data_IF_988999586659
#
_entry.id   IF_988999586659
#
_cell.length_a   1.000
_cell.length_b   1.000
_cell.length_c   1.000
_cell.angle_alpha   90.00
_cell.angle_beta   90.00
_cell.angle_gamma   90.00
#
_symmetry.space_group_name_H-M   'P 1'
#
loop_
_entity.id
_entity.type
_entity.pdbx_description
1 polymer ?
#
# COMPACT_ATOMS: atom_id res chain seq x y z
N UNK A 1 0.10 -32.18 42.47
CA UNK A 1 -1.32 -31.01 42.07
C UNK A 1 -0.71 -29.63 41.57
N UNK A 2 0.28 -29.07 42.14
CA UNK A 2 1.23 -27.83 42.11
C UNK A 2 1.61 -27.89 40.43
N UNK A 3 2.67 -28.93 40.62
CA UNK A 3 3.53 -29.17 39.34
C UNK A 3 2.55 -29.07 37.71
N UNK A 4 1.25 -29.81 37.83
CA UNK A 4 0.08 -29.73 36.38
C UNK A 4 -0.07 -28.26 36.89
N UNK A 5 -0.32 -27.47 37.40
CA UNK A 5 -0.32 -26.00 37.71
C UNK A 5 0.26 -25.26 36.68
N UNK A 6 1.10 -25.44 37.27
CA UNK A 6 2.88 -24.67 36.84
C UNK A 6 2.61 -24.81 34.82
N UNK A 7 2.41 -26.21 34.77
CA UNK A 7 2.36 -27.08 33.32
C UNK A 7 1.54 -26.52 32.45
N UNK A 8 0.17 -26.22 33.01
CA UNK A 8 -0.87 -25.26 32.59
C UNK A 8 -0.26 -24.05 32.26
N UNK A 9 -0.27 -23.18 32.75
CA UNK A 9 0.21 -21.97 32.92
C UNK A 9 1.21 -21.64 32.49
N UNK A 10 2.49 -22.00 31.88
CA UNK A 10 3.47 -22.52 31.05
C UNK A 10 2.73 -22.33 29.16
N UNK A 11 1.71 -23.15 29.35
CA UNK A 11 1.41 -23.40 28.42
C UNK A 11 0.61 -22.73 28.12
N UNK A 12 -0.33 -21.51 29.23
CA UNK A 12 -1.21 -20.70 28.46
C UNK A 12 -0.84 -19.70 27.97
N UNK A 13 0.51 -19.14 28.97
CA UNK A 13 1.69 -18.24 28.33
C UNK A 13 2.04 -18.13 27.00
N UNK A 14 2.55 -19.38 26.55
CA UNK A 14 3.55 -19.92 25.61
C UNK A 14 2.36 -19.41 24.43
N UNK A 15 1.12 -20.00 24.45
CA UNK A 15 0.07 -19.63 23.52
C UNK A 15 -0.14 -17.94 22.91
N UNK A 16 -0.27 -17.47 24.08
CA UNK A 16 -0.83 -15.75 24.14
C UNK A 16 0.15 -14.79 23.74
N UNK A 17 1.21 -14.97 23.90
CA UNK A 17 2.49 -14.96 23.02
C UNK A 17 2.79 -15.23 21.58
N UNK A 18 2.48 -16.26 21.32
CA UNK A 18 2.59 -16.64 19.55
C UNK A 18 1.07 -15.85 18.99
N UNK A 19 0.06 -15.44 19.82
CA UNK A 19 -1.40 -14.95 19.25
C UNK A 19 -0.92 -13.35 18.78
N UNK A 20 -0.40 -12.90 20.19
CA UNK A 20 -0.41 -11.33 20.08
C UNK A 20 0.76 -11.23 18.86
N UNK A 21 1.61 -11.48 18.21
CA UNK A 21 2.73 -11.35 17.31
C UNK A 21 1.94 -11.31 16.17
N UNK A 22 1.16 -12.12 15.75
CA UNK A 22 0.43 -12.41 14.58
C UNK A 22 -0.82 -11.03 14.17
N UNK A 23 -1.47 -10.68 15.03
CA UNK A 23 -2.20 -10.03 15.06
C UNK A 23 -1.48 -8.13 14.90
N UNK A 24 -0.64 -8.12 15.29
CA UNK A 24 0.19 -7.06 14.64
C UNK A 24 0.58 -7.05 13.49
N UNK A 25 1.35 -8.12 13.02
CA UNK A 25 1.59 -8.09 11.58
C UNK A 25 0.86 -7.86 10.60
N UNK A 26 -0.77 -9.15 10.74
CA UNK A 26 -1.73 -8.91 10.02
C UNK A 26 -2.30 -7.48 9.68
N UNK A 27 -2.24 -6.18 10.95
CA UNK A 27 -3.20 -4.55 10.88
C UNK A 27 -1.42 -3.85 10.15
N UNK A 28 -0.11 -4.13 10.02
CA UNK A 28 1.28 -3.96 9.53
C UNK A 28 0.68 -4.26 8.26
N UNK A 29 0.55 -5.41 7.89
CA UNK A 29 0.22 -6.01 6.34
C UNK A 29 -1.21 -4.93 5.99
N UNK A 30 -2.45 -5.22 6.48
CA UNK A 30 -3.52 -4.33 6.13
C UNK A 30 -3.35 -2.87 5.66
N UNK A 31 -2.05 -1.74 6.52
CA UNK A 31 -1.75 -0.64 6.83
C UNK A 31 -0.81 -0.27 5.58
N UNK A 32 -0.19 -1.41 5.33
CA UNK A 32 0.86 -1.43 3.89
C UNK A 32 0.18 -1.48 2.52
N UNK A 33 -1.14 -2.78 2.96
CA UNK A 33 -1.62 -2.73 1.45
C UNK A 33 -2.45 -1.28 1.52
N UNK A 34 -2.81 -0.43 2.24
CA UNK A 34 -3.41 1.29 2.23
C UNK A 34 -2.26 1.69 1.41
N UNK A 35 -1.52 1.53 1.81
CA UNK A 35 0.06 2.74 2.14
C UNK A 35 0.33 2.41 0.08
N UNK A 36 0.14 1.04 -0.49
CA UNK A 36 0.38 0.40 -1.90
C UNK A 36 -0.72 1.45 -2.76
N UNK A 37 -1.77 1.22 -2.30
CA UNK A 37 -3.36 2.22 -2.92
C UNK A 37 -3.05 3.40 -2.56
N UNK A 38 -3.16 4.20 -1.95
CA UNK A 38 -3.03 5.64 -1.96
C UNK A 38 -2.57 6.32 -2.14
N UNK A 39 -0.61 5.41 -2.07
CA UNK A 39 0.68 6.48 -2.90
C UNK A 39 0.42 6.39 -4.44
N UNK A 40 -0.22 5.12 -5.14
CA UNK A 40 -0.72 5.26 -6.38
C UNK A 40 -2.13 6.45 -6.62
N UNK A 41 -3.14 6.13 -5.85
CA UNK A 41 -4.45 7.20 -5.70
C UNK A 41 -4.16 8.56 -6.01
N UNK A 42 -2.98 9.00 -4.87
CA UNK A 42 -2.40 10.21 -4.47
C UNK A 42 -1.74 11.00 -5.59
N UNK A 43 -0.39 10.86 -6.14
CA UNK A 43 -0.19 10.80 -7.86
C UNK A 43 -1.52 10.68 -8.97
N UNK A 44 -2.18 9.93 -8.95
CA UNK A 44 -3.31 10.09 -9.89
C UNK A 44 -4.11 11.34 -9.73
N UNK A 45 -4.83 11.18 -8.70
CA UNK A 45 -5.20 12.51 -7.89
C UNK A 45 -4.79 13.55 -8.33
N UNK A 46 -3.59 14.12 -8.03
CA UNK A 46 -2.63 14.66 -8.17
C UNK A 46 -2.52 15.31 -10.45
N UNK A 47 -2.20 14.17 -10.71
CA UNK A 47 -2.29 14.45 -12.21
C UNK A 47 -3.66 14.83 -12.92
N UNK A 48 -4.60 14.74 -12.36
CA UNK A 48 -5.74 15.04 -12.35
C UNK A 48 -6.23 16.70 -12.22
N UNK A 49 -5.82 16.47 -10.53
CA UNK A 49 -5.79 17.95 -10.19
C UNK A 49 -4.91 19.12 -11.28
N UNK A 50 -3.82 18.60 -11.78
CA UNK A 50 -3.16 19.56 -12.42
C UNK A 50 -4.00 19.51 -13.67
N UNK A 51 -4.29 19.27 -14.32
CA UNK A 51 -5.47 19.58 -15.18
C UNK A 51 -6.72 20.51 -14.86
N UNK A 52 -6.90 20.77 -13.70
CA UNK A 52 -8.51 20.79 -13.50
C UNK A 52 -8.35 21.74 -12.00
N UNK A 53 -7.40 22.24 -11.87
CA UNK A 53 -7.00 23.14 -10.31
C UNK A 53 -7.78 24.29 -10.12
N UNK A 54 -9.36 24.71 -10.85
CA UNK A 54 -9.88 25.23 -9.80
C UNK A 54 -11.04 24.76 -9.47
N UNK A 55 -10.98 23.15 -9.45
CA UNK A 55 -11.55 22.30 -8.60
C UNK A 55 -11.19 21.87 -7.43
N UNK A 56 -12.22 22.83 -6.80
CA UNK A 56 -12.08 22.90 -4.97
C UNK A 56 -12.22 21.34 -4.65
N UNK A 57 -13.25 20.47 -5.38
CA UNK A 57 -13.74 19.18 -4.86
C UNK A 57 -12.70 18.45 -5.14
N UNK A 58 -12.05 18.01 -5.76
CA UNK A 58 -10.82 17.77 -5.91
C UNK A 58 -9.54 17.98 -5.68
N UNK A 59 -9.35 18.91 -4.96
CA UNK A 59 -8.28 19.83 -4.13
C UNK A 59 -8.29 19.07 -2.59
N UNK A 60 -9.46 18.88 -2.02
CA UNK A 60 -9.92 18.08 -0.58
C UNK A 60 -10.05 16.75 -0.67
N UNK A 61 -10.11 16.17 -1.97
CA UNK A 61 -9.99 14.86 -1.93
C UNK A 61 -8.86 14.59 -2.00
N UNK A 62 -7.76 15.44 -2.61
CA UNK A 62 -6.39 15.11 -2.77
C UNK A 62 -5.71 15.45 -1.02
N UNK A 63 -6.30 15.96 -0.37
CA UNK A 63 -5.69 16.25 1.23
C UNK A 63 -6.02 14.90 1.87
N UNK A 64 -7.71 14.94 1.61
CA UNK A 64 -8.38 13.23 2.57
C UNK A 64 -7.54 12.43 2.33
N UNK A 65 -7.08 12.23 0.77
CA UNK A 65 -6.29 10.69 0.97
C UNK A 65 -5.12 11.38 1.63
N UNK A 66 -4.11 12.35 0.87
CA UNK A 66 -2.53 12.23 2.01
C UNK A 66 -2.91 12.17 3.80
N UNK A 67 -3.83 12.59 4.29
CA UNK A 67 -4.11 12.51 5.99
C UNK A 67 -4.30 11.39 5.90
N UNK A 68 -5.27 10.60 5.02
CA UNK A 68 -5.45 9.15 5.11
C UNK A 68 -4.00 8.10 4.95
N UNK A 69 -3.11 8.37 4.23
CA UNK A 69 -2.07 7.93 3.86
C UNK A 69 -1.33 7.87 5.52
N UNK A 70 -1.13 9.21 6.15
CA UNK A 70 -0.04 9.72 6.89
C UNK A 70 -0.90 8.50 7.93
N UNK A 71 -2.24 8.52 8.14
CA UNK A 71 -2.69 7.97 9.55
C UNK A 71 -2.65 6.23 9.33
N UNK A 72 -2.38 5.67 8.04
CA UNK A 72 -1.79 4.30 7.96
C UNK A 72 -0.41 4.32 8.22
N UNK A 73 0.56 5.19 8.10
CA UNK A 73 1.57 4.92 8.74
C UNK A 73 2.05 5.61 9.79
N UNK A 74 1.27 6.07 10.70
CA UNK A 74 1.35 6.02 11.68
C UNK A 74 0.46 5.16 12.58
N UNK A 75 -0.26 4.21 12.21
CA UNK A 75 -1.29 2.30 12.40
C UNK A 75 0.70 1.75 12.52
N UNK A 76 1.30 1.68 11.46
CA UNK A 76 2.15 0.81 11.41
C UNK A 76 3.56 1.25 12.35
N UNK A 77 3.80 2.48 12.54
CA UNK A 77 4.25 3.11 13.58
C UNK A 77 4.27 2.81 15.21
N UNK A 78 2.61 2.63 15.71
CA UNK A 78 2.49 2.45 16.54
C UNK A 78 1.80 1.23 16.91
N UNK A 79 2.21 0.52 15.37
CA UNK A 79 2.19 -1.31 16.41
C UNK A 79 3.96 -1.85 16.22
N UNK A 80 4.51 -1.12 15.47
CA UNK A 80 5.96 -1.49 15.13
C UNK A 80 6.86 -1.06 16.56
N UNK A 81 7.02 -2.41 17.05
CA UNK A 81 8.36 -2.02 18.05
C UNK A 81 9.20 -1.95 17.48
N UNK A 82 10.94 -1.73 18.31
CA UNK A 82 11.90 -1.61 17.80
C UNK A 82 12.98 -3.38 17.49
N UNK A 83 11.84 -3.71 17.83
CA UNK A 83 12.46 -5.20 17.54
C UNK A 83 12.02 -5.74 15.91
N UNK A 84 11.16 -4.76 15.15
CA UNK A 84 11.01 -4.98 14.01
C UNK A 84 11.28 -4.66 12.86
N UNK A 85 11.98 -5.45 12.14
CA UNK A 85 12.97 -4.98 11.42
C UNK A 85 13.50 -3.91 10.81
N UNK A 86 14.91 -3.98 10.40
CA UNK A 86 15.23 -2.82 10.26
C UNK A 86 14.93 -2.06 9.10
N UNK A 87 14.24 -2.57 7.83
CA UNK A 87 13.55 -1.89 6.81
C UNK A 87 12.83 -1.42 6.90
N UNK A 88 11.97 -1.34 7.83
CA UNK A 88 10.54 -1.15 8.76
C UNK A 88 10.97 0.41 9.32
N UNK A 89 11.99 0.19 10.14
CA UNK A 89 12.61 1.61 11.10
C UNK A 89 12.74 2.16 10.29
N UNK A 90 13.55 1.87 8.88
CA UNK A 90 13.98 3.29 8.32
C UNK A 90 13.03 3.69 7.17
N UNK A 91 12.34 2.79 7.06
CA UNK A 91 10.98 3.38 5.95
C UNK A 91 10.04 4.47 6.82
N UNK A 92 9.91 3.79 8.01
CA UNK A 92 8.99 4.79 9.04
C UNK A 92 9.80 6.25 9.30
N UNK A 93 11.15 6.26 9.46
CA UNK A 93 12.28 7.41 9.76
C UNK A 93 11.85 8.23 8.00
N UNK A 94 12.03 7.66 7.19
CA UNK A 94 11.84 8.81 5.96
C UNK A 94 10.21 8.80 5.17
N UNK A 95 9.40 8.09 5.43
CA UNK A 95 7.98 8.29 5.66
C UNK A 95 7.79 9.48 5.50
N UNK A 96 7.54 9.76 6.61
CA UNK A 96 6.81 11.62 7.59
C UNK A 96 7.53 13.09 6.13
N UNK A 97 8.98 12.69 5.88
CA UNK A 97 9.71 13.42 5.02
C UNK A 97 9.00 13.57 3.41
N UNK A 98 8.62 12.56 3.45
CA UNK A 98 7.90 12.07 1.89
C UNK A 98 6.64 12.84 1.75
N UNK A 99 5.80 12.33 2.98
CA UNK A 99 4.12 13.26 2.62
C UNK A 99 4.45 14.47 2.77
N UNK A 100 5.25 15.49 4.05
CA UNK A 100 5.39 17.00 3.69
C UNK A 100 5.82 17.27 2.88
N UNK A 101 6.67 16.47 2.08
CA UNK A 101 6.75 16.94 0.49
C UNK A 101 5.78 16.94 -0.59
N UNK A 102 4.94 15.75 -0.29
CA UNK A 102 3.63 15.66 -1.19
C UNK A 102 2.58 16.90 -0.82
N UNK A 103 2.37 16.98 0.71
CA UNK A 103 1.50 17.89 0.95
C UNK A 103 1.86 19.53 0.58
N UNK A 104 2.88 19.73 0.02
CA UNK A 104 3.69 21.48 -0.17
C UNK A 104 3.17 21.35 -1.86
N UNK A 105 2.72 20.04 -2.44
CA UNK A 105 2.62 19.69 -3.75
C UNK A 105 1.74 21.16 -4.83
N UNK A 106 0.18 20.80 -3.87
CA UNK A 106 -1.01 21.39 -4.31
C UNK A 106 -0.56 22.59 -4.34
N UNK A 107 -0.22 23.48 -3.48
CA UNK A 107 0.52 24.79 -3.24
C UNK A 107 1.61 25.45 -4.19
N UNK A 108 2.47 24.77 -4.79
CA UNK A 108 3.13 25.38 -5.59
C UNK A 108 2.94 25.76 -6.75
N UNK A 109 3.61 26.17 -7.91
CA UNK A 109 3.67 26.38 -8.95
C UNK A 109 3.80 25.15 -9.91
N UNK A 110 2.79 25.34 -11.12
CA UNK A 110 2.61 23.67 -11.85
C UNK A 110 3.53 23.82 -12.64
N UNK A 111 4.05 22.56 -12.72
CA UNK A 111 5.53 22.15 -13.14
C UNK A 111 5.88 21.05 -13.80
N UNK A 112 6.13 20.70 -15.00
CA UNK A 112 7.00 19.39 -15.12
C UNK A 112 7.65 18.48 -14.08
N UNK A 113 8.84 19.52 -13.42
CA UNK A 113 9.48 19.02 -11.91
C UNK A 113 8.24 18.58 -11.13
N UNK A 114 7.35 19.24 -10.65
CA UNK A 114 6.62 18.82 -9.41
C UNK A 114 5.68 17.73 -10.28
N UNK A 115 5.22 17.17 -11.45
CA UNK A 115 4.54 16.17 -11.96
C UNK A 115 5.91 14.99 -11.10
N UNK A 116 7.23 15.14 -11.85
CA UNK A 116 7.96 13.98 -12.10
C UNK A 116 8.36 13.93 -10.50
N UNK A 117 8.21 14.55 -9.24
CA UNK A 117 8.46 14.85 -7.97
C UNK A 117 7.40 13.76 -7.27
N UNK A 118 5.64 14.06 -7.53
CA UNK A 118 4.79 13.42 -7.20
C UNK A 118 4.68 11.63 -7.41
N UNK A 119 5.38 11.10 -9.13
CA UNK A 119 5.01 10.06 -9.56
C UNK A 119 6.62 9.51 -8.39
N UNK A 120 7.67 10.18 -8.85
CA UNK A 120 8.60 9.50 -7.73
C UNK A 120 8.37 9.61 -6.03
N UNK A 121 7.84 10.49 -5.56
CA UNK A 121 7.08 9.84 -4.20
C UNK A 121 6.16 9.06 -3.53
N UNK A 122 5.45 9.07 -5.28
CA UNK A 122 4.33 7.30 -5.39
C UNK A 122 5.21 6.34 -5.39
N UNK A 123 5.95 6.08 -5.76
CA UNK A 123 6.95 4.92 -6.41
C UNK A 123 7.87 4.60 -4.55
N UNK A 124 8.42 5.38 -4.35
CA UNK A 124 9.16 4.93 -2.94
C UNK A 124 8.66 4.87 -1.74
N UNK A 125 6.87 5.68 -1.57
CA UNK A 125 6.00 4.74 -0.79
C UNK A 125 5.32 3.34 -0.92
N UNK A 126 5.15 3.22 -2.04
CA UNK A 126 4.77 1.62 -2.84
C UNK A 126 5.88 0.84 -2.75
N UNK A 127 7.29 0.69 -3.03
CA UNK A 127 8.40 -0.14 -2.74
C UNK A 127 8.71 -0.27 -1.38
N UNK A 128 8.58 1.05 -0.42
CA UNK A 128 9.10 1.02 1.21
C UNK A 128 7.83 0.10 1.88
N UNK A 129 5.69 0.13 1.22
CA UNK A 129 5.54 -0.50 1.65
C UNK A 129 5.39 -2.11 1.64
N UNK A 130 5.66 -1.93 0.15
CA UNK A 130 6.26 -3.71 -0.18
C UNK A 130 7.37 -3.95 0.45
N UNK A 131 8.40 -3.59 0.72
CA UNK A 131 9.31 -3.96 1.96
C UNK A 131 8.94 -4.36 2.94
N UNK A 132 8.20 -3.54 3.86
CA UNK A 132 7.79 -3.35 5.29
C UNK A 132 6.86 -4.64 5.30
N UNK A 133 5.73 -5.58 4.02
CA UNK A 133 4.95 -6.30 4.41
C UNK A 133 5.67 -7.37 3.86
N UNK A 134 6.93 -7.58 3.45
CA UNK A 134 7.77 -8.80 3.07
C UNK A 134 8.53 -9.17 4.57
N UNK A 135 8.50 -7.94 5.44
CA UNK A 135 9.28 -8.41 6.77
C UNK A 135 8.29 -8.63 7.60
N UNK A 136 7.05 -8.57 7.30
CA UNK A 136 5.59 -9.04 8.50
C UNK A 136 5.04 -10.07 7.80
N UNK A 137 5.50 -11.06 7.04
CA UNK A 137 4.82 -11.61 6.32
C UNK A 137 4.65 -12.89 7.00
N UNK A 138 3.84 -14.27 7.35
CA UNK A 138 3.42 -14.61 7.59
C UNK A 138 3.01 -16.36 6.42
N UNK A 139 2.21 -17.04 6.82
CA UNK A 139 1.82 -18.38 6.55
C UNK A 139 -0.01 -18.18 5.68
N UNK A 140 -0.01 -17.14 4.46
CA UNK A 140 -1.43 -16.92 4.37
C UNK A 140 -1.69 -18.39 3.81
N UNK A 141 -2.96 -18.36 4.20
CA UNK A 141 -4.39 -19.11 3.13
C UNK A 141 -3.58 -19.26 1.87
N UNK A 142 -4.81 -20.05 1.49
CA UNK A 142 -4.99 -19.84 -0.23
C UNK A 142 -5.65 -19.05 -0.42
N UNK A 143 -7.10 -18.92 0.30
CA UNK A 143 -8.05 -17.54 0.61
C UNK A 143 -7.42 -15.79 0.22
N UNK A 144 -6.82 -15.84 1.46
CA UNK A 144 -5.61 -14.62 1.61
C UNK A 144 -5.10 -14.15 0.86
N UNK A 145 -4.46 -15.03 0.38
CA UNK A 145 -4.34 -14.56 -1.44
C UNK A 145 -4.51 -14.63 -2.30
N UNK A 146 -5.32 -14.75 -2.22
CA UNK A 146 -6.47 -14.07 -3.35
C UNK A 146 -7.11 -12.91 -3.00
N UNK A 147 -7.09 -12.66 -1.85
CA UNK A 147 -7.58 -11.69 -1.54
C UNK A 147 -6.35 -10.26 -0.98
N UNK A 148 -5.20 -10.83 -1.16
CA UNK A 148 -4.06 -10.15 -1.35
C UNK A 148 -3.60 -9.42 -3.08
N UNK A 149 -3.86 -10.71 -3.88
CA UNK A 149 -3.64 -10.67 -5.47
C UNK A 149 -4.84 -9.70 -5.62
N UNK A 150 -6.38 -10.08 -5.00
CA UNK A 150 -7.18 -8.22 -5.73
C UNK A 150 -6.71 -6.85 -5.40
N UNK A 151 -6.36 -7.09 -4.08
CA UNK A 151 -5.70 -5.54 -3.46
C UNK A 151 -4.73 -5.20 -4.30
N UNK A 152 -3.48 -6.28 -4.49
CA UNK A 152 -2.70 -5.86 -5.71
C UNK A 152 -2.73 -5.05 -6.95
N UNK A 153 -3.94 -6.08 -8.14
CA UNK A 153 -4.60 -5.38 -8.72
C UNK A 153 -5.38 -4.03 -8.89
N UNK A 154 -5.76 -3.74 -7.19
CA UNK A 154 -6.29 -2.50 -7.41
C UNK A 154 -5.46 -1.05 -7.41
N UNK A 155 -3.70 -1.25 -6.64
CA UNK A 155 -3.21 -0.53 -6.68
C UNK A 155 -2.26 -0.44 -8.61
N UNK A 156 -1.83 -1.55 -9.00
CA UNK A 156 -1.66 -2.24 -9.82
C UNK A 156 -2.13 -0.70 -11.21
N UNK A 157 -3.78 -1.07 -11.12
CA UNK A 157 -4.64 -0.30 -11.78
C UNK A 157 -4.13 1.27 -11.51
N UNK A 158 -4.37 1.61 -10.22
CA UNK A 158 -3.61 3.03 -10.01
C UNK A 158 -2.62 3.54 -10.66
N UNK A 159 -1.50 2.39 -10.64
CA UNK A 159 -0.40 2.96 -11.21
C UNK A 159 -0.36 2.85 -12.74
N UNK A 160 -1.11 1.91 -13.26
CA UNK A 160 -0.97 1.97 -14.66
C UNK A 160 -1.77 3.39 -15.15
N UNK A 161 -2.95 4.01 -14.90
CA UNK A 161 -3.68 5.00 -14.93
C UNK A 161 -2.55 6.05 -14.59
N UNK A 162 -1.81 6.36 -13.57
CA UNK A 162 -0.76 7.37 -12.94
C UNK A 162 0.09 7.76 -14.56
N UNK A 163 0.51 6.71 -14.58
CA UNK A 163 1.68 6.56 -16.29
C UNK A 163 1.15 6.74 -17.21
N UNK A 164 -0.46 6.41 -17.37
CA UNK A 164 -1.34 6.85 -18.48
C UNK A 164 -1.40 7.89 -18.89
N UNK A 165 -1.81 8.89 -17.49
CA UNK A 165 -1.67 10.62 -17.39
C UNK A 165 -0.51 10.94 -17.72
N UNK A 166 0.47 10.23 -16.75
CA UNK A 166 2.08 11.18 -17.33
C UNK A 166 2.32 10.93 -18.34
N UNK A 167 1.80 10.12 -18.85
CA UNK A 167 2.52 10.11 -20.71
C UNK A 167 2.06 11.58 -21.28
N UNK A 168 -0.03 11.49 -21.22
CA UNK A 168 -0.31 12.87 -22.15
C UNK A 168 0.11 13.55 -21.40
N UNK A 169 0.93 14.52 -20.22
CA UNK A 169 1.53 15.54 -19.43
C UNK A 169 2.53 15.40 -20.09
N UNK A 170 3.57 14.63 -20.38
CA UNK A 170 4.89 14.85 -20.61
C UNK A 170 5.35 13.17 -21.42
N UNK A 171 4.84 13.24 -22.79
CA UNK A 171 4.88 12.44 -24.02
C UNK A 171 6.04 12.22 -24.56
N UNK A 172 7.29 12.88 -24.22
CA UNK A 172 8.67 12.82 -24.76
C UNK A 172 9.22 11.55 -23.76
N UNK A 173 8.94 11.36 -22.37
CA UNK A 173 9.50 10.63 -21.31
C UNK A 173 8.83 9.06 -21.71
N UNK A 174 9.92 8.32 -22.41
CA UNK A 174 8.73 6.98 -22.99
C UNK A 174 9.34 6.00 -21.46
N UNK A 175 9.64 6.32 -20.36
CA UNK A 175 10.19 5.97 -19.06
C UNK A 175 8.49 5.25 -18.91
N UNK A 176 7.33 6.66 -18.90
CA UNK A 176 5.83 6.71 -18.28
C UNK A 176 5.25 5.77 -19.37
N UNK A 177 5.65 5.82 -20.50
CA UNK A 177 4.73 4.65 -21.29
C UNK A 177 4.98 3.11 -21.02
N UNK A 178 6.51 3.05 -20.66
CA UNK A 178 6.86 1.13 -20.15
C UNK A 178 6.59 0.88 -18.95
N UNK A 179 6.13 1.83 -17.56
CA UNK A 179 6.20 1.45 -16.65
C UNK A 179 4.70 1.50 -16.54
N UNK A 180 3.61 1.96 -17.44
CA UNK A 180 2.33 1.93 -17.71
C UNK A 180 2.46 0.42 -18.08
N UNK A 181 2.86 0.27 -19.06
CA UNK A 181 2.63 -1.22 -20.23
C UNK A 181 2.89 -2.10 -18.42
N UNK A 182 3.87 -2.16 -18.01
CA UNK A 182 4.63 -3.25 -17.18
C UNK A 182 3.72 -3.51 -15.78
N UNK A 183 2.95 -2.18 -15.55
CA UNK A 183 1.96 -2.47 -14.63
C UNK A 183 0.91 -3.07 -15.32
N UNK A 184 0.13 -3.33 -16.25
CA UNK A 184 -0.84 -3.92 -17.13
C UNK A 184 -0.15 -5.87 -16.98
N UNK A 185 1.02 -5.52 -17.54
CA UNK A 185 1.35 -7.06 -17.30
C UNK A 185 1.43 -7.32 -16.26
N UNK A 186 1.69 -6.92 -14.66
CA UNK A 186 1.87 -6.93 -13.56
C UNK A 186 0.43 -7.64 -13.25
N UNK A 187 -0.80 -6.67 -13.58
CA UNK A 187 -2.27 -7.08 -13.50
C UNK A 187 -2.98 -8.33 -13.96
N UNK A 188 -2.37 -8.55 -15.11
CA UNK A 188 -2.87 -9.88 -16.35
C UNK A 188 -2.36 -10.90 -15.57
N UNK A 189 -0.85 -11.09 -14.73
CA UNK A 189 0.06 -12.16 -14.31
C UNK A 189 -0.73 -12.87 -13.10
N UNK A 190 -1.31 -11.61 -12.59
CA UNK A 190 -2.18 -11.51 -11.03
C UNK A 190 -3.51 -11.97 -11.64
N UNK A 191 -4.13 -11.68 -12.48
CA UNK A 191 -5.08 -12.20 -12.91
C UNK A 191 -5.38 -13.68 -13.29
N UNK A 192 -4.68 -14.08 -14.04
CA UNK A 192 -4.39 -15.85 -14.64
C UNK A 192 -4.22 -16.72 -13.21
N UNK A 193 -3.26 -16.16 -12.26
CA UNK A 193 -3.57 -16.90 -10.64
C UNK A 193 -4.88 -16.88 -9.85
N UNK A 194 -5.47 -16.02 -10.19
CA UNK A 194 -6.63 -16.20 -9.38
C UNK A 194 -7.73 -16.90 -10.17
N UNK A 195 -7.99 -16.56 -11.79
CA UNK A 195 -8.91 -17.22 -12.16
C UNK A 195 -8.32 -19.11 -12.73
N UNK A 196 -6.65 -19.38 -11.96
CA UNK A 196 -6.41 -20.56 -11.80
C UNK A 196 -7.00 -21.41 -10.31
N UNK A 197 -7.69 -20.06 -9.74
CA UNK A 197 -8.08 -20.62 -8.29
C UNK A 197 -9.24 -21.65 -8.16
N UNK A 198 -9.54 -22.66 -7.16
CA UNK A 198 -10.47 -23.40 -7.60
C UNK A 198 -11.23 -22.50 -6.28
N UNK A 199 -12.29 -21.78 -6.37
CA UNK A 199 -13.40 -20.87 -5.66
C UNK A 199 -14.50 -22.15 -4.92
N UNK A 200 -14.96 -22.15 -3.52
CA UNK A 200 -15.63 -22.74 -2.98
C UNK A 200 -16.91 -22.54 -2.97
N UNK A 201 -17.72 -23.69 -4.19
CA UNK A 201 -19.14 -23.37 -4.38
C UNK A 201 -20.17 -22.58 -3.64
N UNK A 202 -19.75 -22.66 -2.12
CA UNK A 202 -20.70 -22.49 -1.58
C UNK A 202 -21.39 -21.02 -1.43
N UNK A 203 -20.83 -20.19 -2.84
CA UNK A 203 -21.40 -18.92 -3.15
C UNK A 203 -22.72 -18.93 -4.23
N UNK A 204 -22.59 -19.77 -4.83
CA UNK A 204 -23.57 -20.04 -6.15
C UNK A 204 -25.55 -20.35 -5.74
N UNK A 205 -25.42 -20.43 -4.39
CA UNK A 205 -26.65 -20.36 -3.92
C UNK A 205 -27.20 -19.20 -3.16
N UNK A 206 -26.75 -17.92 -3.46
CA UNK A 206 -26.97 -17.04 -2.49
C UNK A 206 -26.98 -16.00 -3.50
N UNK A 207 -27.03 -15.85 -4.64
CA UNK A 207 -27.25 -15.11 -5.79
C UNK A 207 -28.51 -15.17 -6.97
#
# INVERSE_FOLDING_TARGET
>A
MKKVIYICITILVVVQVGVASTRGDVKILEATENIQYLSQKIATDYLIFYKNQDNIALKKQLYKNIDNLQLHIKEIKDIADDKNGIYTQNFLKYFPYIIEQIKKLPHKRINISNIENIIKYSEILLEGAKTIAKEHKYKFSKEEKMLMLSKEIIYLLKRANKYYLASDINPNNPTHYENMKQAIKDINSRLIIMNSYNYPIKLDNKL
#
